data_IF_545257639330
#
_entry.id   IF_545257639330
#
_cell.length_a   1.000
_cell.length_b   1.000
_cell.length_c   1.000
_cell.angle_alpha   90.00
_cell.angle_beta   90.00
_cell.angle_gamma   90.00
#
_symmetry.space_group_name_H-M   'P 1'
#
loop_
_entity.id
_entity.type
_entity.pdbx_description
1 polymer ?
#
# COMPACT_ATOMS: atom_id res chain seq x y z
N UNK A 1 6.80 25.38 -8.05
CA UNK A 1 6.32 25.16 -8.63
C UNK A 1 6.32 26.77 -10.11
N UNK A 2 5.49 28.04 -9.38
CA UNK A 2 5.84 28.72 -10.13
C UNK A 2 7.28 29.56 -10.90
N UNK A 3 8.22 29.44 -9.56
CA UNK A 3 9.42 29.50 -9.36
C UNK A 3 10.50 28.46 -10.02
N UNK A 4 9.47 27.31 -10.54
CA UNK A 4 10.50 26.44 -11.15
C UNK A 4 11.08 26.38 -12.29
N UNK A 5 12.24 26.18 -12.48
CA UNK A 5 12.58 25.92 -14.14
C UNK A 5 11.85 25.18 -15.13
N UNK A 6 10.93 25.71 -16.07
CA UNK A 6 10.05 25.29 -17.01
C UNK A 6 10.94 24.78 -18.56
N UNK A 7 12.19 24.89 -18.69
CA UNK A 7 12.96 24.52 -19.53
C UNK A 7 12.97 23.05 -20.43
N UNK A 8 12.38 22.17 -19.75
CA UNK A 8 11.57 20.90 -20.02
C UNK A 8 10.25 21.37 -21.37
N UNK A 9 10.02 22.47 -20.82
CA UNK A 9 8.30 22.41 -21.96
C UNK A 9 8.68 22.48 -23.32
N UNK A 10 10.27 22.45 -23.23
CA UNK A 10 10.27 22.45 -24.91
C UNK A 10 10.31 21.18 -25.89
N UNK A 11 10.62 20.39 -25.00
CA UNK A 11 10.00 18.69 -25.04
C UNK A 11 8.22 18.62 -25.30
N UNK A 12 7.86 19.16 -24.36
CA UNK A 12 5.86 19.19 -24.53
C UNK A 12 5.80 20.02 -25.64
N UNK A 13 5.96 21.11 -26.11
CA UNK A 13 5.95 21.93 -27.56
C UNK A 13 6.09 20.62 -28.63
N UNK A 14 7.56 19.97 -28.87
CA UNK A 14 8.06 19.04 -29.66
C UNK A 14 6.57 17.81 -29.88
N UNK A 15 6.04 17.67 -28.72
CA UNK A 15 4.72 17.01 -28.95
C UNK A 15 3.70 17.33 -28.49
N UNK A 16 3.83 18.32 -29.20
CA UNK A 16 2.49 19.43 -29.43
C UNK A 16 1.68 19.78 -28.50
N UNK A 17 2.12 19.92 -27.24
CA UNK A 17 1.46 19.97 -26.01
C UNK A 17 2.06 21.60 -25.46
N UNK A 18 0.43 22.64 -25.44
CA UNK A 18 1.04 24.01 -24.92
C UNK A 18 1.39 24.27 -23.87
N UNK A 19 2.08 25.28 -23.37
CA UNK A 19 2.98 25.77 -22.33
C UNK A 19 1.75 25.64 -21.27
N UNK A 20 0.87 26.03 -21.60
CA UNK A 20 -0.38 25.93 -20.47
C UNK A 20 -0.85 24.53 -19.71
N UNK A 21 -0.83 23.78 -21.16
CA UNK A 21 -1.05 22.15 -20.69
C UNK A 21 -0.57 21.43 -19.97
N UNK A 22 0.83 21.57 -20.05
CA UNK A 22 2.10 21.40 -19.82
C UNK A 22 2.36 21.77 -18.05
N UNK A 23 1.89 22.78 -17.33
CA UNK A 23 1.80 23.62 -16.32
C UNK A 23 0.65 22.72 -15.75
N UNK A 24 -0.24 22.44 -16.50
CA UNK A 24 -1.69 21.65 -15.89
C UNK A 24 -1.12 20.62 -15.45
N UNK A 25 -0.83 19.79 -16.39
CA UNK A 25 -0.55 18.46 -15.97
C UNK A 25 0.60 17.92 -15.32
N UNK A 26 1.93 18.96 -15.32
CA UNK A 26 2.73 18.75 -13.88
C UNK A 26 1.86 19.08 -12.39
N UNK A 27 0.95 20.30 -12.63
CA UNK A 27 -0.03 20.23 -11.40
C UNK A 27 -0.43 19.47 -10.55
N UNK A 28 -1.33 18.47 -11.83
CA UNK A 28 -2.28 17.72 -11.42
C UNK A 28 -1.34 16.07 -10.91
N UNK A 29 -0.61 15.94 -11.77
CA UNK A 29 0.71 14.98 -11.37
C UNK A 29 1.35 14.61 -9.82
N UNK A 30 1.62 16.49 -9.51
CA UNK A 30 1.69 16.32 -8.18
C UNK A 30 0.65 16.30 -6.99
N UNK A 31 -0.30 17.35 -7.45
CA UNK A 31 -1.50 16.87 -6.79
C UNK A 31 -2.08 15.58 -6.34
N UNK A 32 -2.00 14.58 -7.25
CA UNK A 32 -2.11 13.16 -7.16
C UNK A 32 -1.07 12.32 -6.43
N UNK A 33 0.19 12.33 -7.25
CA UNK A 33 1.43 11.94 -6.32
C UNK A 33 1.53 12.16 -4.23
N UNK A 34 1.07 13.51 -4.31
CA UNK A 34 0.56 13.86 -2.91
C UNK A 34 -0.49 12.92 -2.38
N UNK A 35 -2.12 13.05 -2.77
CA UNK A 35 -2.87 12.77 -2.17
C UNK A 35 -2.54 11.01 -2.34
N UNK A 36 -2.05 10.55 -3.16
CA UNK A 36 -1.72 9.20 -3.31
C UNK A 36 -1.03 8.22 -2.06
N UNK A 37 0.25 9.20 -1.90
CA UNK A 37 1.53 8.76 -0.85
C UNK A 37 0.70 9.78 0.69
N UNK A 38 -0.26 10.31 0.71
CA UNK A 38 -0.91 10.86 2.22
C UNK A 38 -2.15 9.68 2.40
N UNK A 39 -2.25 9.37 1.62
CA UNK A 39 -4.36 8.24 1.41
C UNK A 39 -3.35 7.11 1.96
N UNK A 40 -2.82 6.43 1.22
CA UNK A 40 -1.31 5.28 2.00
C UNK A 40 -0.91 5.92 3.25
N UNK A 41 -0.31 6.13 3.54
CA UNK A 41 0.34 6.49 5.12
C UNK A 41 -0.93 6.70 6.19
N UNK A 42 -2.04 7.42 5.84
CA UNK A 42 -3.18 7.24 6.29
C UNK A 42 -4.05 6.27 7.08
N UNK A 43 -4.09 5.57 5.70
CA UNK A 43 -4.80 3.93 5.94
C UNK A 43 -3.66 3.01 6.99
N UNK A 44 -2.66 3.46 6.50
CA UNK A 44 -1.54 2.21 7.28
C UNK A 44 -1.05 2.89 8.48
N UNK A 45 -1.36 3.95 9.08
CA UNK A 45 -1.10 4.32 10.05
C UNK A 45 -2.06 4.45 11.08
N UNK A 46 -3.24 4.13 11.00
CA UNK A 46 -4.96 3.87 11.44
C UNK A 46 -5.15 2.54 11.18
N UNK A 47 -4.47 2.23 10.62
CA UNK A 47 -4.29 0.03 10.93
C UNK A 47 -3.63 -0.09 11.83
N UNK A 48 -2.28 0.52 12.00
CA UNK A 48 -1.69 0.10 12.97
C UNK A 48 -1.48 0.51 14.20
N UNK A 49 -2.40 1.87 14.38
CA UNK A 49 -3.17 2.36 15.83
C UNK A 49 -3.98 1.20 16.35
N UNK A 50 -5.41 0.82 15.64
CA UNK A 50 -6.10 -0.19 15.59
C UNK A 50 -5.36 -1.53 16.66
N UNK A 51 -4.52 -1.98 15.93
CA UNK A 51 -3.25 -3.27 16.59
C UNK A 51 -2.70 -2.44 17.34
N UNK A 52 -2.29 -1.65 17.91
CA UNK A 52 -1.26 -1.03 18.70
C UNK A 52 -2.11 -0.74 20.12
N UNK A 53 -3.44 -0.52 20.42
CA UNK A 53 -4.54 -0.57 20.82
C UNK A 53 -5.08 -1.33 21.43
N UNK A 54 -5.40 -2.48 20.79
CA UNK A 54 -5.80 -3.96 20.93
C UNK A 54 -4.47 -4.85 21.64
N UNK A 55 -3.26 -4.90 20.94
CA UNK A 55 -2.60 -5.84 20.94
C UNK A 55 -1.37 -5.09 21.66
N UNK A 56 -1.33 -4.85 22.99
CA UNK A 56 0.25 -3.92 23.48
C UNK A 56 1.87 -4.43 23.10
N UNK A 57 1.98 -5.83 22.72
CA UNK A 57 3.09 -6.57 22.10
C UNK A 57 2.79 -6.32 20.63
N UNK A 58 2.43 -5.56 20.10
CA UNK A 58 2.10 -5.41 18.27
C UNK A 58 3.29 -4.79 18.45
N UNK A 59 4.39 -4.35 17.23
CA UNK A 59 5.30 -3.91 16.44
C UNK A 59 5.17 -3.68 15.40
N UNK A 60 5.53 -2.09 15.30
CA UNK A 60 5.09 -1.40 13.82
C UNK A 60 6.31 -1.78 13.38
N UNK A 61 6.42 -1.40 11.72
CA UNK A 61 7.69 -1.49 11.06
C UNK A 61 8.95 -2.39 11.09
N UNK A 62 8.70 -3.62 11.69
CA UNK A 62 9.76 -4.74 12.13
C UNK A 62 10.64 -4.96 10.69
N UNK A 63 11.82 -4.73 10.57
CA UNK A 63 12.80 -5.13 9.22
C UNK A 63 13.02 -6.88 10.01
N UNK A 64 13.24 -7.62 8.89
CA UNK A 64 13.92 -9.09 9.06
C UNK A 64 14.93 -8.66 8.10
N UNK A 65 15.61 -9.58 7.87
CA UNK A 65 16.86 -9.89 6.99
C UNK A 65 16.26 -10.61 5.93
N UNK A 66 16.64 -10.00 4.16
CA UNK A 66 16.85 -10.33 3.14
C UNK A 66 17.74 -11.71 3.08
N UNK A 67 16.83 -13.26 3.71
CA UNK A 67 17.92 -14.43 3.67
C UNK A 67 17.73 -15.11 1.84
N UNK A 68 17.18 -14.53 1.22
CA UNK A 68 16.94 -15.24 -0.08
C UNK A 68 17.25 -14.42 -1.24
N UNK A 69 17.73 -13.01 -1.28
CA UNK A 69 18.37 -12.14 -2.48
C UNK A 69 19.15 -11.41 -1.91
N UNK A 70 20.01 -10.25 -3.02
CA UNK A 70 20.96 -9.60 -2.44
C UNK A 70 20.04 -7.82 -2.22
N UNK A 71 18.92 -7.89 -3.11
CA UNK A 71 18.54 -6.72 -2.65
C UNK A 71 17.11 -6.76 -2.43
N UNK A 72 16.32 -6.11 -1.99
CA UNK A 72 16.67 -5.23 -0.59
C UNK A 72 17.60 -5.95 0.66
N UNK A 73 18.34 -5.51 1.71
CA UNK A 73 18.92 -6.26 2.23
C UNK A 73 18.15 -6.89 3.70
N UNK A 74 17.19 -5.71 4.09
CA UNK A 74 15.71 -6.15 4.33
C UNK A 74 14.51 -5.78 4.13
N UNK A 75 13.39 -6.53 4.46
CA UNK A 75 11.98 -6.20 4.08
C UNK A 75 11.28 -5.76 5.47
N UNK A 76 10.91 -5.02 5.47
CA UNK A 76 9.61 -4.32 6.38
C UNK A 76 8.38 -4.76 6.55
N UNK A 77 7.77 -4.99 7.84
CA UNK A 77 7.18 -5.51 8.19
C UNK A 77 5.98 -4.03 8.24
N UNK A 78 4.72 -3.61 8.34
CA UNK A 78 4.45 -2.48 8.56
C UNK A 78 3.65 -2.69 10.34
N UNK A 79 2.94 -4.02 10.39
CA UNK A 79 2.48 -4.03 11.56
C UNK A 79 2.94 -5.66 11.93
N UNK A 80 3.82 -6.58 13.03
CA UNK A 80 3.33 -7.88 13.79
C UNK A 80 2.78 -7.51 14.89
N UNK A 81 1.98 -8.75 14.73
CA UNK A 81 1.17 -9.01 16.06
C UNK A 81 1.14 -10.57 16.25
N UNK A 82 2.13 -10.93 17.64
CA UNK A 82 2.88 -12.09 18.06
C UNK A 82 3.20 -13.21 16.38
N UNK A 83 2.60 -13.39 15.90
CA UNK A 83 3.10 -14.50 14.39
C UNK A 83 2.43 -13.77 13.61
N UNK A 84 1.41 -12.85 13.48
CA UNK A 84 0.94 -12.27 11.89
C UNK A 84 1.80 -10.99 11.34
N UNK A 85 2.00 -10.85 10.14
CA UNK A 85 3.17 -10.06 9.68
C UNK A 85 2.40 -9.47 8.65
N UNK A 86 1.76 -8.40 9.29
CA UNK A 86 0.55 -7.33 7.88
C UNK A 86 1.76 -6.84 7.02
N UNK A 87 1.35 -6.95 5.74
CA UNK A 87 1.61 -5.67 5.13
C UNK A 87 0.33 -4.83 4.77
N UNK A 88 0.22 -3.40 4.60
CA UNK A 88 -1.17 -2.51 4.80
C UNK A 88 -1.09 -2.36 3.53
N UNK A 89 -2.25 -2.01 2.51
CA UNK A 89 -1.78 -0.97 1.04
C UNK A 89 -3.46 -0.65 1.12
N UNK A 90 -3.11 0.81 0.80
CA UNK A 90 -5.01 1.67 0.63
C UNK A 90 -5.27 1.41 -0.25
N UNK A 91 -4.98 0.90 -1.23
CA UNK A 91 -5.00 0.35 -2.96
C UNK A 91 -3.18 -0.28 -3.53
N UNK A 92 -3.24 -1.12 -4.29
CA UNK A 92 -2.29 -1.46 -5.14
C UNK A 92 -2.93 -1.28 -6.83
N UNK A 93 -1.88 -0.26 -7.21
CA UNK A 93 -2.57 -0.18 -8.94
C UNK A 93 -0.96 -0.57 -9.44
N UNK A 94 -0.09 -1.44 -9.16
CA UNK A 94 0.78 -2.06 -9.98
C UNK A 94 0.77 -2.69 -10.92
N UNK A 95 1.14 -2.03 -12.35
CA UNK A 95 1.10 -2.78 -13.21
C UNK A 95 2.14 -3.95 -13.42
N UNK A 96 3.17 -3.67 -13.24
CA UNK A 96 4.90 -3.69 -13.40
C UNK A 96 4.81 -5.78 -12.35
N UNK A 97 5.52 -6.43 -13.65
CA UNK A 97 5.90 -7.22 -12.84
C UNK A 97 7.08 -7.83 -11.93
N UNK A 98 8.41 -6.75 -12.23
CA UNK A 98 8.88 -6.72 -10.99
C UNK A 98 8.06 -6.12 -9.79
N UNK A 99 7.46 -5.83 -9.18
CA UNK A 99 6.99 -6.15 -8.13
C UNK A 99 6.33 -7.12 -7.46
N UNK A 100 5.96 -8.09 -8.29
CA UNK A 100 5.34 -9.82 -7.98
C UNK A 100 6.51 -10.42 -7.54
N UNK A 101 7.80 -10.00 -8.41
CA UNK A 101 9.06 -11.29 -7.87
C UNK A 101 9.56 -10.45 -6.80
N UNK A 102 9.95 -9.67 -6.33
CA UNK A 102 9.92 -8.87 -4.76
C UNK A 102 9.01 -9.36 -3.61
N UNK A 103 7.43 -9.32 -4.12
CA UNK A 103 6.62 -9.78 -3.00
C UNK A 103 6.77 -11.11 -2.96
N UNK A 104 6.96 -11.30 -3.87
CA UNK A 104 7.09 -13.43 -3.79
C UNK A 104 8.79 -13.36 -2.81
N UNK A 105 9.53 -12.82 -2.86
CA UNK A 105 10.65 -13.45 -2.46
C UNK A 105 10.53 -11.97 -0.54
N UNK A 106 9.74 -11.30 -0.58
CA UNK A 106 9.60 -10.97 0.83
C UNK A 106 8.08 -11.56 1.72
N UNK A 107 7.47 -12.11 0.74
CA UNK A 107 6.64 -13.39 1.57
C UNK A 107 7.26 -14.51 1.78
N UNK A 108 8.29 -15.00 1.25
CA UNK A 108 9.25 -16.45 1.57
C UNK A 108 9.96 -15.86 2.66
N UNK A 109 10.82 -14.85 2.75
CA UNK A 109 11.31 -14.40 4.11
C UNK A 109 10.56 -14.04 4.55
N UNK A 110 9.42 -13.81 5.04
CA UNK A 110 8.60 -13.67 6.35
C UNK A 110 8.33 -15.11 6.41
N UNK A 111 8.18 -16.00 5.92
CA UNK A 111 7.78 -17.03 6.56
C UNK A 111 8.82 -18.14 6.88
N UNK A 112 9.67 -17.48 6.60
CA UNK A 112 11.09 -18.62 6.65
C UNK A 112 11.78 -17.62 8.15
N UNK A 113 11.12 -16.79 8.51
CA UNK A 113 11.87 -15.95 9.75
C UNK A 113 10.61 -15.65 10.90
N UNK A 114 9.70 -17.11 10.65
CA UNK A 114 8.74 -17.67 10.94
C UNK A 114 7.40 -17.24 11.25
N UNK A 115 7.19 -15.93 10.47
CA UNK A 115 6.00 -15.63 10.76
C UNK A 115 4.69 -15.94 9.69
N UNK A 116 3.31 -15.48 9.72
CA UNK A 116 2.73 -15.70 8.99
C UNK A 116 2.54 -14.39 8.34
N UNK A 117 2.53 -14.36 6.68
CA UNK A 117 2.21 -13.53 6.12
C UNK A 117 0.97 -12.88 5.66
N UNK A 118 0.60 -12.17 6.45
CA UNK A 118 -0.89 -11.39 5.92
C UNK A 118 -0.64 -9.64 4.98
N UNK A 119 -1.70 -9.99 4.16
CA UNK A 119 -1.57 -8.66 3.06
C UNK A 119 -3.48 -7.97 3.52
N UNK A 120 -3.18 -7.49 4.20
CA UNK A 120 -4.83 -5.85 3.52
C UNK A 120 -4.73 -4.98 2.61
N UNK A 121 -5.79 -5.10 1.67
CA UNK A 121 -5.82 -3.67 0.62
C UNK A 121 -6.93 -3.77 0.91
N UNK A 122 -7.49 -2.51 0.96
CA UNK A 122 -8.63 -1.62 1.45
C UNK A 122 -9.65 -1.42 -0.10
N UNK A 123 -8.98 -0.89 -0.88
CA UNK A 123 -9.57 -0.77 -2.48
C UNK A 123 -8.86 -1.51 -3.35
N UNK A 124 -9.41 -2.10 -4.10
CA UNK A 124 -9.16 -2.99 -5.55
C UNK A 124 -8.86 -2.40 -6.51
N UNK A 125 -7.79 -2.64 -7.34
CA UNK A 125 -7.50 -1.75 -8.54
C UNK A 125 -8.48 -1.85 -9.72
N UNK A 126 -9.31 -0.85 -10.65
CA UNK A 126 -9.50 -0.87 -11.02
C UNK A 126 -9.16 -1.55 -13.00
N UNK A 127 -8.14 -1.86 -12.71
CA UNK A 127 -7.04 -2.04 -14.21
C UNK A 127 -7.03 -3.38 -14.52
N UNK A 128 -7.29 -4.30 -15.80
CA UNK A 128 -7.20 -5.46 -16.06
C UNK A 128 -5.72 -6.01 -15.72
N UNK A 129 -5.15 -4.80 -15.42
CA UNK A 129 -3.52 -6.19 -15.87
C UNK A 129 -3.55 -5.75 -14.14
N UNK A 130 -3.66 -4.69 -13.49
CA UNK A 130 -3.39 -4.64 -11.66
C UNK A 130 -4.40 -5.63 -11.21
N UNK A 131 -5.36 -5.80 -11.20
CA UNK A 131 -6.37 -6.81 -11.14
C UNK A 131 -5.68 -8.78 -11.16
N UNK A 132 -5.50 -8.47 -12.36
CA UNK A 132 -4.36 -10.01 -12.18
C UNK A 132 -2.92 -9.86 -11.74
N UNK A 133 -2.15 -8.93 -11.50
CA UNK A 133 -1.20 -8.90 -10.63
C UNK A 133 -1.43 -9.35 -8.80
N UNK A 134 -2.83 -8.81 -8.75
CA UNK A 134 -3.37 -8.96 -7.17
C UNK A 134 -3.88 -10.08 -7.31
N UNK A 135 -4.42 -10.85 -7.73
CA UNK A 135 -4.48 -12.55 -8.12
C UNK A 135 -3.46 -13.19 -7.90
N UNK A 136 -2.20 -13.12 -8.46
CA UNK A 136 -1.22 -13.75 -8.67
C UNK A 136 -0.65 -13.29 -7.37
N UNK A 137 -0.46 -12.38 -6.58
CA UNK A 137 -0.44 -12.06 -5.54
C UNK A 137 -1.50 -12.82 -4.08
N UNK A 138 -2.56 -12.93 -4.47
CA UNK A 138 -3.39 -13.70 -3.43
C UNK A 138 -2.54 -15.42 -3.72
N UNK A 139 -2.45 -15.43 -4.62
CA UNK A 139 -2.18 -17.39 -4.89
C UNK A 139 -0.63 -17.69 -3.76
N UNK A 140 0.39 -16.27 -4.53
CA UNK A 140 1.24 -16.60 -3.24
C UNK A 140 1.82 -16.29 -2.01
N UNK A 141 0.79 -15.24 -1.15
CA UNK A 141 0.54 -15.66 -0.11
C UNK A 141 -0.10 -16.73 -0.02
N UNK A 142 -1.41 -17.29 -0.16
CA UNK A 142 -2.25 -18.63 0.48
C UNK A 142 -0.58 -20.25 0.18
N UNK A 143 -0.09 -19.54 -1.25
CA UNK A 143 1.52 -20.50 -1.31
C UNK A 143 2.24 -21.28 -0.07
N UNK A 144 2.47 -19.87 0.55
CA UNK A 144 3.34 -20.02 2.11
C UNK A 144 2.83 -20.05 3.47
N UNK A 145 1.27 -20.53 2.92
CA UNK A 145 0.11 -20.29 4.57
C UNK A 145 -0.25 -19.06 4.71
N UNK A 146 0.02 -17.77 4.17
CA UNK A 146 -0.59 -16.42 4.18
C UNK A 146 -1.98 -16.30 3.99
N UNK A 147 -2.06 -15.64 3.84
CA UNK A 147 -3.43 -14.79 4.06
C UNK A 147 -3.45 -13.19 3.64
N UNK A 148 -4.66 -12.97 2.38
CA UNK A 148 -4.93 -11.77 1.21
C UNK A 148 -5.98 -11.73 1.44
N UNK A 149 -6.49 -10.27 2.26
CA UNK A 149 -7.63 -9.87 2.34
C UNK A 149 -8.03 -8.15 1.38
N UNK A 150 -8.82 -7.97 1.19
CA UNK A 150 -9.20 -7.08 0.29
C UNK A 150 -10.33 -6.64 0.61
N UNK A 151 -11.03 -5.17 0.08
CA UNK A 151 -12.31 -4.45 -0.21
C UNK A 151 -12.83 -4.48 1.13
N UNK A 152 -14.26 -5.19 1.55
CA UNK A 152 -15.14 -5.47 2.32
C UNK A 152 -14.35 -6.28 3.60
N UNK A 153 -13.53 -7.37 3.10
CA UNK A 153 -12.48 -8.38 3.58
C UNK A 153 -11.48 -7.46 4.33
N UNK A 154 -11.09 -6.91 3.89
CA UNK A 154 -9.79 -5.94 4.72
C UNK A 154 -10.41 -5.08 5.67
N UNK A 155 -11.48 -4.27 5.45
CA UNK A 155 -12.27 -3.68 6.72
C UNK A 155 -12.80 -4.50 7.54
N UNK A 156 -12.90 -6.10 7.31
CA UNK A 156 -13.79 -7.11 8.30
C UNK A 156 -12.63 -7.18 9.21
N UNK A 157 -11.54 -7.79 8.39
CA UNK A 157 -10.34 -8.41 9.36
C UNK A 157 -9.71 -7.48 10.64
N UNK A 158 -9.78 -6.01 10.43
CA UNK A 158 -9.17 -5.51 11.44
C UNK A 158 -10.15 -5.37 12.41
N UNK A 159 -11.84 -4.92 11.93
CA UNK A 159 -13.05 -5.16 13.30
C UNK A 159 -12.97 -6.16 13.54
N UNK A 160 -12.68 -7.62 13.54
CA UNK A 160 -12.42 -9.06 13.61
C UNK A 160 -11.29 -8.77 15.21
N UNK A 161 -10.28 -8.37 14.34
CA UNK A 161 -8.91 -9.05 15.09
C UNK A 161 -9.14 -7.92 16.20
N UNK A 162 -9.07 -6.43 16.17
CA UNK A 162 -9.07 -5.39 17.06
C UNK A 162 -10.24 -4.74 18.09
N UNK A 163 -11.45 -5.24 17.56
CA UNK A 163 -12.69 -4.60 17.90
C UNK A 163 -13.21 -3.29 17.39
N UNK A 164 -12.04 -2.33 16.44
CA UNK A 164 -12.76 -1.13 15.80
C UNK A 164 -13.20 -1.27 14.64
N UNK A 165 -14.27 -0.79 14.46
CA UNK A 165 -14.70 -0.20 13.07
C UNK A 165 -14.03 0.86 12.48
N UNK A 166 -12.99 0.77 11.72
CA UNK A 166 -12.52 1.77 11.08
C UNK A 166 -12.80 1.99 9.76
N UNK A 167 -13.95 1.61 9.36
CA UNK A 167 -14.52 1.83 7.82
C UNK A 167 -15.53 3.20 8.76
N UNK A 168 -16.50 2.64 9.86
CA UNK A 168 -17.39 3.91 10.23
C UNK A 168 -16.63 4.94 10.78
N UNK A 169 -15.46 5.25 11.44
CA UNK A 169 -14.24 6.49 11.88
C UNK A 169 -14.12 6.93 10.57
N UNK A 170 -13.82 6.33 9.39
CA UNK A 170 -13.16 7.01 8.61
C UNK A 170 -14.24 7.76 7.56
N UNK A 171 -15.66 7.11 7.60
CA UNK A 171 -16.80 7.70 6.77
C UNK A 171 -17.23 9.23 7.80
N UNK A 172 -17.50 8.60 9.52
CA UNK A 172 -17.79 9.91 10.32
C UNK A 172 -16.77 10.78 10.04
N UNK A 173 -15.53 10.96 9.72
CA UNK A 173 -14.77 11.93 9.78
C UNK A 173 -14.89 12.37 8.06
N UNK A 174 -14.90 11.53 7.17
CA UNK A 174 -15.47 12.16 5.80
C UNK A 174 -16.46 12.98 5.60
N UNK A 175 -17.47 12.46 6.51
CA UNK A 175 -19.28 13.24 6.91
C UNK A 175 -19.22 14.54 6.95
N UNK A 176 -17.76 14.48 8.35
CA UNK A 176 -17.61 15.64 9.12
C UNK A 176 -16.91 16.85 8.37
N UNK A 177 -16.53 16.37 6.96
CA UNK A 177 -15.53 17.25 6.16
C UNK A 177 -16.55 17.61 4.95
N UNK A 178 -17.46 17.52 4.78
CA UNK A 178 -18.39 17.38 3.54
C UNK A 178 -19.04 19.29 3.72
N UNK A 179 -18.66 20.11 2.99
CA UNK A 179 -19.05 21.59 2.86
C UNK A 179 -20.53 21.02 2.48
#
# INVERSE_FOLDING_TARGET
MESDDNSHYLLYRVLGVTDTEGKLIDEYQNKGRFLYKYAGSFLEEATILCFEEKFPSAKRKLRIPNKLGTRPSTFEIDCLVGKEAFEIKWRDATTDGDHITKEHTRVKNIKNAGYKPIRIMFYYPNRKQAIRIQETLKTIYAGVGGDYYFGKGAWKIIKKKTGVDLLEIVEKIAQSRRK
#
